data_IF_134357253469
#
_entry.id   IF_134357253469
#
_cell.length_a   1.000
_cell.length_b   1.000
_cell.length_c   1.000
_cell.angle_alpha   90.00
_cell.angle_beta   90.00
_cell.angle_gamma   90.00
#
_symmetry.space_group_name_H-M   'P 1'
#
loop_
_entity.id
_entity.type
_entity.pdbx_description
1 polymer ?
#
# COMPACT_ATOMS: atom_id res chain seq x y z
N UNK A 1 32.68 17.67 -2.78
CA UNK A 1 31.65 17.94 -3.34
C UNK A 1 31.05 16.57 -3.22
N UNK A 2 30.11 16.26 -2.70
CA UNK A 2 28.87 15.20 -2.55
C UNK A 2 27.84 15.61 -3.21
N UNK A 3 27.82 15.00 -4.33
CA UNK A 3 25.96 14.83 -5.41
C UNK A 3 25.41 13.80 -4.19
N UNK A 4 24.36 14.50 -3.30
CA UNK A 4 23.61 13.89 -2.43
C UNK A 4 22.58 12.95 -3.08
N UNK A 5 22.52 11.46 -3.27
CA UNK A 5 21.56 10.85 -3.51
C UNK A 5 20.44 10.97 -2.61
N UNK A 6 19.22 11.79 -2.76
CA UNK A 6 18.45 11.91 -2.54
C UNK A 6 17.20 11.34 -3.14
N UNK A 7 17.11 10.14 -3.68
CA UNK A 7 16.34 9.46 -4.29
C UNK A 7 15.02 9.36 -3.37
N UNK A 8 14.24 9.83 -2.82
CA UNK A 8 12.96 9.51 -2.31
C UNK A 8 12.46 8.14 -2.63
N UNK A 9 13.08 6.96 -2.18
CA UNK A 9 12.41 6.11 -2.31
C UNK A 9 11.14 5.91 -1.81
N UNK A 10 10.30 5.71 -2.17
CA UNK A 10 8.56 5.45 -1.64
C UNK A 10 8.60 4.29 -0.87
N UNK A 11 7.22 4.76 0.43
CA UNK A 11 8.07 4.22 1.21
C UNK A 11 6.64 2.64 1.21
N UNK A 12 6.72 1.86 0.68
CA UNK A 12 6.11 0.48 0.78
C UNK A 12 7.11 -0.23 1.18
N UNK A 13 6.69 -1.21 1.91
CA UNK A 13 7.15 -2.30 2.77
C UNK A 13 6.83 -3.51 2.45
N UNK A 14 7.63 -4.74 2.13
CA UNK A 14 7.57 -5.99 1.62
C UNK A 14 6.94 -6.72 3.23
N UNK A 15 5.91 -6.81 3.29
CA UNK A 15 5.74 -7.95 4.84
C UNK A 15 5.40 -9.20 4.47
N UNK A 16 5.01 -9.76 3.10
CA UNK A 16 5.07 -10.84 2.78
C UNK A 16 5.97 -11.02 1.48
N UNK A 17 6.92 -11.99 1.86
CA UNK A 17 8.18 -12.28 0.48
C UNK A 17 7.42 -13.58 0.12
N UNK A 18 7.55 -14.00 -0.86
CA UNK A 18 7.05 -15.63 -1.40
C UNK A 18 8.54 -16.21 -2.40
N UNK A 19 8.95 -17.16 -2.03
CA UNK A 19 9.53 -18.13 -2.79
C UNK A 19 8.68 -18.79 -3.80
N UNK A 20 8.83 -18.49 -4.77
CA UNK A 20 7.71 -19.23 -5.86
C UNK A 20 8.51 -20.95 -6.36
N UNK A 21 9.48 -20.73 -5.86
CA UNK A 21 9.92 -22.31 -6.28
C UNK A 21 9.37 -23.46 -5.19
N UNK A 22 9.95 -22.70 -4.01
CA UNK A 22 9.68 -23.69 -2.65
C UNK A 22 8.40 -23.66 -2.25
N UNK A 23 7.28 -22.42 -2.66
CA UNK A 23 5.58 -22.32 -2.30
C UNK A 23 6.29 -21.83 -0.82
N UNK A 24 7.35 -21.09 -0.46
CA UNK A 24 7.41 -20.67 1.08
C UNK A 24 7.08 -18.93 1.26
N UNK A 25 6.47 -18.46 2.26
CA UNK A 25 6.18 -17.52 2.41
C UNK A 25 6.73 -16.95 3.80
N UNK A 26 7.67 -15.74 3.96
CA UNK A 26 8.31 -15.62 4.83
C UNK A 26 7.72 -14.36 5.18
N UNK A 27 7.07 -13.60 6.34
CA UNK A 27 6.20 -12.82 7.11
C UNK A 27 7.61 -12.09 7.77
N UNK A 28 7.85 -10.58 6.99
CA UNK A 28 8.70 -9.40 7.73
C UNK A 28 8.14 -8.86 8.95
N UNK A 29 7.94 -9.61 9.82
CA UNK A 29 7.20 -8.89 11.60
C UNK A 29 8.52 -7.69 11.80
N UNK A 30 9.54 -7.62 11.69
CA UNK A 30 10.08 -6.81 11.95
C UNK A 30 10.52 -5.24 10.93
N UNK A 31 9.79 -5.27 10.12
CA UNK A 31 9.43 -4.22 8.61
C UNK A 31 8.05 -3.49 9.67
N UNK A 32 6.91 -4.68 9.67
CA UNK A 32 5.83 -4.48 10.10
C UNK A 32 6.09 -3.44 11.57
N UNK A 33 6.67 -3.84 12.96
CA UNK A 33 6.99 -3.80 14.05
C UNK A 33 7.35 -2.25 13.82
N UNK A 34 8.41 -1.94 13.00
CA UNK A 34 8.97 0.02 12.62
C UNK A 34 7.59 0.49 12.63
N UNK A 35 6.69 0.11 11.80
CA UNK A 35 5.74 0.95 11.03
C UNK A 35 4.53 1.07 12.11
N UNK A 36 4.07 0.11 12.55
CA UNK A 36 2.83 0.02 13.93
C UNK A 36 3.01 0.39 15.25
N UNK A 37 4.32 -0.42 15.90
CA UNK A 37 4.54 0.21 16.97
C UNK A 37 5.14 1.05 17.44
N UNK A 38 5.00 2.16 16.63
CA UNK A 38 5.54 3.58 16.90
C UNK A 38 4.84 4.21 18.45
N UNK A 39 5.32 5.06 18.90
CA UNK A 39 4.45 5.73 20.35
C UNK A 39 3.02 6.63 19.17
N UNK A 40 3.19 6.29 17.99
CA UNK A 40 2.39 7.75 17.16
C UNK A 40 0.73 6.70 17.00
N UNK A 41 0.97 5.12 16.98
CA UNK A 41 0.04 4.10 16.45
C UNK A 41 -0.35 3.39 17.25
N UNK A 42 0.79 2.61 18.00
CA UNK A 42 0.72 1.78 18.93
C UNK A 42 -0.52 1.24 20.16
N UNK A 43 -1.04 2.61 19.95
CA UNK A 43 -2.25 2.07 21.02
C UNK A 43 -3.57 2.37 20.10
N UNK A 44 -3.78 2.92 19.13
CA UNK A 44 -4.64 3.35 18.02
C UNK A 44 -5.21 2.05 17.57
N UNK A 45 -6.66 2.48 17.55
CA UNK A 45 -7.50 1.63 16.78
C UNK A 45 -6.77 1.53 14.62
N UNK A 46 -7.20 0.88 14.42
CA UNK A 46 -6.43 0.37 13.25
C UNK A 46 -7.10 0.15 11.93
N UNK A 47 -8.15 0.26 10.52
CA UNK A 47 -8.63 0.27 9.77
C UNK A 47 -7.29 -0.74 8.89
N UNK A 48 -7.44 -1.27 8.57
CA UNK A 48 -6.53 -2.30 7.32
C UNK A 48 -7.24 -2.13 5.64
N UNK A 49 -6.97 -1.53 4.65
CA UNK A 49 -7.51 -1.55 3.18
C UNK A 49 -7.26 -2.09 2.36
N UNK A 50 -7.60 -3.40 2.01
CA UNK A 50 -6.64 -4.09 1.31
C UNK A 50 -7.14 -4.40 -0.25
N UNK A 51 -6.90 -3.91 -1.51
CA UNK A 51 -7.05 -4.63 -2.61
C UNK A 51 -6.62 -5.63 -2.93
N UNK A 52 -7.71 -6.93 -3.56
CA UNK A 52 -7.05 -8.18 -4.02
C UNK A 52 -7.80 -8.68 -5.03
N UNK A 53 -7.24 -8.86 -5.87
CA UNK A 53 -7.77 -9.60 -7.07
C UNK A 53 -7.28 -10.22 -8.59
N UNK A 54 -7.40 -10.30 -9.56
CA UNK A 54 -7.09 -10.71 -10.83
C UNK A 54 -5.62 -10.11 -11.08
N UNK A 55 -4.84 -11.11 -11.51
CA UNK A 55 -3.92 -10.29 -12.19
C UNK A 55 -3.91 -8.62 -13.22
N UNK A 56 -3.35 -8.02 -13.49
CA UNK A 56 -3.10 -6.36 -14.07
C UNK A 56 -4.42 -6.32 -14.22
N UNK A 57 -5.49 -5.97 -12.97
CA UNK A 57 -6.54 -5.31 -13.10
C UNK A 57 -6.44 -3.78 -12.35
N UNK A 58 -5.11 -3.52 -12.41
CA UNK A 58 -5.00 -1.87 -11.95
C UNK A 58 -5.49 -1.66 -9.95
N UNK A 59 -5.03 -2.51 -9.31
CA UNK A 59 -5.01 -2.83 -7.92
C UNK A 59 -3.89 -1.72 -7.55
N UNK A 60 -2.89 -1.72 -7.71
CA UNK A 60 -2.08 -0.53 -6.69
C UNK A 60 -2.46 0.69 -7.40
N UNK A 61 -2.85 0.70 -8.99
CA UNK A 61 -3.08 2.05 -9.59
C UNK A 61 -4.67 2.82 -8.72
N UNK A 62 -5.22 1.66 -8.60
CA UNK A 62 -6.44 2.21 -7.73
C UNK A 62 -5.92 2.37 -6.36
N UNK A 63 -5.03 2.10 -5.62
CA UNK A 63 -4.36 1.92 -4.24
C UNK A 63 -3.97 3.31 -4.00
N UNK A 64 -3.09 3.94 -4.86
CA UNK A 64 -2.31 5.03 -4.98
C UNK A 64 -3.29 6.36 -5.54
N UNK A 65 -4.53 6.01 -5.69
CA UNK A 65 -5.72 7.41 -5.52
C UNK A 65 -6.49 7.41 -4.17
N UNK A 66 -6.11 6.15 -3.40
CA UNK A 66 -6.62 6.26 -1.99
C UNK A 66 -5.65 6.45 -1.27
N UNK A 67 -3.82 6.47 -1.30
CA UNK A 67 -2.99 7.68 -1.28
C UNK A 67 -3.46 8.23 -1.10
N UNK A 68 -3.67 9.26 -2.40
CA UNK A 68 -4.42 10.64 -2.75
C UNK A 68 -4.77 11.26 -1.79
N UNK A 69 -5.84 10.22 -1.78
CA UNK A 69 -7.01 11.18 -0.93
C UNK A 69 -6.75 11.42 0.63
N UNK A 70 -6.02 10.16 0.90
CA UNK A 70 -5.82 9.66 2.35
C UNK A 70 -5.01 10.90 3.11
N UNK A 71 -4.08 11.46 1.62
CA UNK A 71 -3.05 12.40 2.11
C UNK A 71 -3.79 13.57 2.73
N UNK A 72 -4.84 13.59 1.32
CA UNK A 72 -5.99 15.21 1.51
C UNK A 72 -6.45 15.09 2.38
N UNK A 73 -6.98 14.21 2.75
CA UNK A 73 -8.13 14.18 4.23
C UNK A 73 -7.23 14.46 5.65
N UNK A 74 -5.84 13.57 5.44
CA UNK A 74 -5.22 13.90 7.05
C UNK A 74 -4.65 15.43 6.62
N UNK A 75 -4.38 15.81 5.79
CA UNK A 75 -4.36 17.27 5.76
C UNK A 75 -4.88 18.23 5.79
N UNK A 76 -6.18 18.43 5.64
CA UNK A 76 -7.67 19.18 5.40
C UNK A 76 -8.88 18.90 5.82
N UNK A 77 -8.86 18.10 6.31
CA UNK A 77 -9.85 16.54 6.62
C UNK A 77 -11.15 16.59 6.00
N UNK A 78 -11.89 16.32 6.00
CA UNK A 78 -13.22 15.67 5.36
C UNK A 78 -13.91 17.13 4.66
N UNK A 79 -14.05 16.92 3.32
CA UNK A 79 -14.36 18.22 2.79
C UNK A 79 -15.19 17.23 1.48
N UNK A 80 -16.42 18.14 0.62
CA UNK A 80 -16.74 18.11 -0.42
C UNK A 80 -16.33 18.12 -1.69
N UNK A 81 -14.47 18.64 -1.38
CA UNK A 81 -13.82 18.68 -2.44
C UNK A 81 -13.47 18.02 -3.42
N UNK A 82 -13.32 18.38 -4.77
CA UNK A 82 -12.77 17.22 -5.64
C UNK A 82 -11.04 17.53 -6.16
N UNK A 83 -10.81 18.68 -5.26
CA UNK A 83 -9.20 18.65 -5.19
C UNK A 83 -8.29 18.11 -4.94
N UNK A 84 -8.49 16.85 -3.97
CA UNK A 84 -8.04 15.68 -3.51
C UNK A 84 -7.69 14.84 -5.28
N UNK A 85 -8.41 15.10 -6.05
CA UNK A 85 -8.00 13.97 -7.48
C UNK A 85 -6.68 14.36 -7.32
N UNK A 86 -6.72 15.48 -7.52
CA UNK A 86 -5.13 15.84 -8.64
C UNK A 86 -5.57 16.57 -9.77
N UNK A 87 -4.39 17.43 -10.26
CA UNK A 87 -4.64 18.19 -11.78
C UNK A 87 -4.61 16.95 -12.68
N UNK A 88 -5.14 16.64 -14.09
CA UNK A 88 -5.10 15.84 -15.21
C UNK A 88 -3.33 15.42 -15.34
N UNK A 89 -2.45 16.42 -15.27
CA UNK A 89 -1.06 16.47 -15.52
C UNK A 89 -0.48 15.93 -14.16
N UNK A 90 -0.95 15.60 -13.29
CA UNK A 90 -0.61 15.35 -11.77
C UNK A 90 -0.04 13.83 -11.45
N UNK A 91 1.30 13.90 -11.84
CA UNK A 91 1.64 12.17 -11.70
C UNK A 91 0.85 11.07 -10.31
N UNK A 92 0.95 10.26 -10.65
CA UNK A 92 0.00 9.05 -9.50
C UNK A 92 1.11 8.17 -9.14
N UNK A 93 1.76 8.72 -7.95
CA UNK A 93 2.67 8.35 -6.85
C UNK A 93 2.24 7.11 -5.94
N UNK A 94 2.99 5.92 -5.49
CA UNK A 94 2.92 5.24 -4.28
C UNK A 94 3.25 3.79 -4.62
N UNK A 95 2.60 2.86 -4.41
CA UNK A 95 2.68 1.35 -4.93
C UNK A 95 3.35 1.50 -6.36
N UNK A 96 4.06 0.69 -6.63
CA UNK A 96 4.66 0.85 -7.72
C UNK A 96 3.50 -0.14 -8.66
N UNK A 97 3.54 0.44 -10.29
CA UNK A 97 2.29 0.33 -10.86
C UNK A 97 3.03 0.66 -12.29
N UNK A 98 3.22 0.04 -13.26
CA UNK A 98 2.86 0.05 -15.04
C UNK A 98 2.29 -0.59 -15.82
N UNK A 99 2.19 0.45 -17.12
CA UNK A 99 1.37 -0.35 -18.16
C UNK A 99 2.18 -1.45 -18.37
N UNK A 100 1.73 -2.93 -19.36
CA UNK A 100 2.39 -3.67 -19.89
C UNK A 100 1.71 -5.21 -19.12
N UNK A 101 2.36 -6.54 -20.22
CA UNK A 101 1.98 -7.45 -19.49
C UNK A 101 2.71 -8.33 -18.43
N UNK A 102 3.79 -7.57 -18.09
CA UNK A 102 4.67 -8.25 -17.01
C UNK A 102 4.02 -7.71 -15.57
N UNK A 103 4.93 -8.96 -14.72
CA UNK A 103 4.61 -8.59 -12.93
C UNK A 103 5.01 -7.01 -12.51
N UNK A 104 4.31 -6.79 -11.41
CA UNK A 104 5.05 -5.58 -10.56
C UNK A 104 5.03 -6.16 -9.21
N UNK A 105 3.98 -6.30 -8.88
CA UNK A 105 3.74 -7.11 -7.23
C UNK A 105 3.97 -8.46 -6.73
N UNK A 106 4.78 -8.52 -6.39
CA UNK A 106 5.25 -10.12 -5.58
C UNK A 106 4.67 -9.87 -4.09
N UNK A 107 4.25 -10.97 -3.39
CA UNK A 107 3.53 -11.07 -2.07
C UNK A 107 2.44 -10.22 -1.92
N UNK A 108 2.47 -9.55 -0.62
CA UNK A 108 1.99 -8.50 -0.08
C UNK A 108 2.45 -7.28 0.12
N UNK A 109 2.50 -6.24 -0.08
CA UNK A 109 2.71 -4.87 -0.03
C UNK A 109 2.01 -4.07 1.33
N UNK A 110 2.35 -3.37 1.70
CA UNK A 110 2.45 -2.29 3.05
C UNK A 110 2.90 -0.59 2.77
N UNK A 111 1.95 -0.05 2.54
CA UNK A 111 2.32 1.39 2.41
C UNK A 111 3.20 1.60 3.70
N UNK A 112 4.46 2.14 3.61
CA UNK A 112 5.19 2.26 4.95
C UNK A 112 4.71 3.75 5.78
N UNK A 113 4.03 5.11 5.18
CA UNK A 113 3.14 5.25 6.38
C UNK A 113 1.63 5.12 6.47
N UNK A 114 1.65 5.15 7.91
CA UNK A 114 0.04 5.21 7.77
C UNK A 114 -0.44 6.01 8.36
N UNK A 115 -1.73 6.46 8.09
CA UNK A 115 -2.84 7.46 8.34
C UNK A 115 -3.14 7.55 9.34
N UNK A 116 -2.92 8.80 9.94
CA UNK A 116 -3.34 9.05 11.19
C UNK A 116 -5.10 9.63 10.93
N UNK A 117 -6.35 9.19 10.83
CA UNK A 117 -7.26 10.10 10.19
C UNK A 117 -8.60 10.37 11.01
N UNK A 118 -9.14 11.54 11.44
CA UNK A 118 -9.47 12.49 12.86
C UNK A 118 -11.23 12.15 11.87
N UNK A 119 -11.86 11.25 12.50
CA UNK A 119 -13.32 10.82 12.20
C UNK A 119 -14.34 12.24 12.38
N UNK A 120 -15.08 11.89 11.45
CA UNK A 120 -16.10 13.13 11.84
C UNK A 120 -16.87 12.78 13.57
N UNK A 121 -16.75 12.04 14.36
CA UNK A 121 -17.45 11.36 15.36
C UNK A 121 -16.11 12.15 16.49
N UNK A 122 -14.83 12.80 15.83
CA UNK A 122 -13.87 13.20 16.66
C UNK A 122 -12.82 12.21 16.99
N UNK A 123 -12.86 10.81 16.78
CA UNK A 123 -11.82 9.36 17.12
C UNK A 123 -10.79 9.84 16.05
N UNK A 124 -9.86 9.52 16.44
CA UNK A 124 -8.27 9.18 15.50
C UNK A 124 -8.42 7.32 15.23
N UNK A 125 -8.17 7.12 13.84
CA UNK A 125 -8.10 5.58 13.32
C UNK A 125 -6.94 5.69 12.61
N UNK A 126 -6.09 4.86 12.54
CA UNK A 126 -5.01 4.72 11.91
C UNK A 126 -5.14 3.91 10.46
N UNK A 127 -5.19 4.50 9.80
CA UNK A 127 -5.96 3.30 8.01
C UNK A 127 -3.83 2.78 7.43
N UNK A 128 -3.84 1.83 7.33
CA UNK A 128 -3.30 0.63 6.52
C UNK A 128 -3.34 0.60 5.39
N UNK A 129 -2.67 0.82 4.00
CA UNK A 129 -3.15 0.55 2.60
C UNK A 129 -2.42 -0.75 2.59
N UNK A 130 -3.01 -2.06 1.77
CA UNK A 130 -2.01 -3.29 1.20
C UNK A 130 -2.52 -3.92 0.46
N UNK A 131 -1.52 -3.62 -0.94
CA UNK A 131 -1.64 -4.13 -2.40
C UNK A 131 -1.38 -5.16 -2.26
N UNK A 132 -1.64 -6.75 -2.79
CA UNK A 132 -1.44 -7.74 -2.70
C UNK A 132 -1.03 -8.25 -4.06
N UNK A 133 -0.68 -9.62 -4.38
CA UNK A 133 -0.26 -10.37 -5.52
C UNK A 133 -1.86 -10.55 -6.09
N UNK A 134 -1.79 -10.45 -7.50
CA UNK A 134 -2.61 -10.57 -8.58
C UNK A 134 -3.10 -12.10 -8.43
N UNK A 135 -3.96 -12.48 -8.29
CA UNK A 135 -4.43 -14.12 -8.58
C UNK A 135 -4.50 -14.49 -9.79
N UNK A 136 -4.11 -15.42 -10.62
CA UNK A 136 -3.87 -16.47 -11.81
C UNK A 136 -3.10 -15.60 -12.82
N UNK A 137 -2.07 -15.42 -12.14
CA UNK A 137 -1.14 -15.09 -13.87
C UNK A 137 -0.42 -16.42 -13.79
N UNK A 138 0.49 -16.69 -14.83
CA UNK A 138 1.40 -17.60 -15.41
C UNK A 138 2.00 -18.16 -14.74
N UNK A 139 2.47 -17.57 -13.43
CA UNK A 139 3.13 -18.46 -12.53
C UNK A 139 2.97 -18.58 -11.28
N UNK A 140 1.93 -18.54 -10.85
CA UNK A 140 1.10 -18.70 -9.37
C UNK A 140 0.31 -20.07 -9.61
N UNK A 141 0.45 -20.62 -8.40
CA UNK A 141 -0.15 -21.46 -8.30
C UNK A 141 -1.62 -21.53 -7.86
N UNK A 142 -2.76 -22.36 -7.75
CA UNK A 142 -3.99 -21.94 -7.07
C UNK A 142 -3.63 -22.02 -5.53
N UNK A 143 -3.11 -22.79 -4.91
CA UNK A 143 -2.48 -22.58 -3.20
C UNK A 143 -1.72 -21.18 -3.40
N UNK A 144 -1.00 -20.61 -4.03
CA UNK A 144 -0.17 -19.49 -3.96
C UNK A 144 -1.24 -18.16 -3.51
N UNK A 145 -2.29 -18.09 -4.95
CA UNK A 145 -3.28 -17.53 -4.69
C UNK A 145 -3.99 -17.26 -3.51
N UNK A 146 -4.80 -18.88 -3.21
CA UNK A 146 -5.35 -18.93 -1.67
C UNK A 146 -4.51 -18.40 -0.58
N UNK A 147 -3.49 -18.75 -0.35
CA UNK A 147 -2.58 -18.12 0.74
C UNK A 147 -2.33 -16.55 0.85
N UNK A 148 -2.15 -15.96 -0.29
CA UNK A 148 -2.37 -14.23 -0.39
C UNK A 148 -3.91 -13.61 -0.40
N UNK A 149 -5.01 -14.37 -0.56
CA UNK A 149 -6.60 -14.19 -0.50
C UNK A 149 -7.31 -14.23 1.05
#
# INVERSE_FOLDING_TARGET
MEVGDCESSLPFIRVIDCDQKEGIYLFNSKAVEQILLTDAYRDQEVAVISVAGAFRKGKSFLLNFFIRYLQYVQKNGFTESNEWLGGAEEPLSGFPWRGGSERETDGILLWGEPFLIKLPTGKELVILLMDTQGAFDSNSTVKDCATVF
#
